data_IF_095947978296
#
_entry.id   IF_095947978296
#
_cell.length_a   1.000
_cell.length_b   1.000
_cell.length_c   1.000
_cell.angle_alpha   90.00
_cell.angle_beta   90.00
_cell.angle_gamma   90.00
#
_symmetry.space_group_name_H-M   'P 1'
#
loop_
_entity.id
_entity.type
_entity.pdbx_description
1 polymer ?
#
# COMPACT_ATOMS: atom_id res chain seq x y z
N UNK A 1 6.29 -3.90 -9.79
CA UNK A 1 5.73 -4.03 -8.74
C UNK A 1 4.66 -3.25 -8.06
N UNK A 2 4.20 -2.03 -8.37
CA UNK A 2 2.99 -1.34 -8.35
C UNK A 2 1.95 -1.88 -8.97
N UNK A 3 2.29 -3.11 -9.46
CA UNK A 3 0.60 -3.94 -9.86
C UNK A 3 -0.28 -4.57 -8.58
N UNK A 4 0.52 -4.73 -7.32
CA UNK A 4 -0.52 -4.79 -6.12
C UNK A 4 -1.01 -3.57 -5.67
N UNK A 5 -1.01 -2.20 -6.10
CA UNK A 5 -1.66 -1.24 -5.60
C UNK A 5 -3.13 -1.23 -5.98
N UNK A 6 -3.73 -1.66 -6.89
CA UNK A 6 -5.33 -1.67 -6.65
C UNK A 6 -5.77 -3.10 -6.24
N UNK A 7 -5.05 -3.76 -5.50
CA UNK A 7 -5.33 -4.61 -4.31
C UNK A 7 -5.10 -4.08 -3.18
N UNK A 8 -4.34 -3.27 -2.94
CA UNK A 8 -4.22 -2.27 -1.62
C UNK A 8 -5.28 -1.18 -1.24
N UNK A 9 -5.59 -0.73 -2.56
CA UNK A 9 -6.58 0.73 -2.94
C UNK A 9 -7.99 0.21 -2.79
N UNK A 10 -7.91 -1.30 -2.74
CA UNK A 10 -9.25 -1.65 -2.42
C UNK A 10 -9.85 -1.80 -1.28
N UNK A 11 -10.06 -0.57 -0.64
CA UNK A 11 -10.88 -0.79 0.37
C UNK A 11 -11.03 1.29 0.56
N UNK A 12 -12.06 1.41 1.36
CA UNK A 12 -12.24 3.10 1.16
C UNK A 12 -11.47 3.78 2.36
N UNK A 13 -11.01 2.62 3.20
CA UNK A 13 -10.26 3.59 4.59
C UNK A 13 -8.62 3.49 4.07
N UNK A 14 -8.01 3.55 2.60
CA UNK A 14 -6.91 3.76 2.55
C UNK A 14 -6.75 4.87 1.27
N UNK A 15 -5.85 5.82 1.32
CA UNK A 15 -5.47 6.92 0.48
C UNK A 15 -4.13 6.90 0.09
N UNK A 16 -3.57 6.53 -1.09
CA UNK A 16 -1.94 6.91 -1.30
C UNK A 16 -1.79 8.75 -1.06
N UNK A 17 -0.62 8.61 -0.34
CA UNK A 17 0.05 9.81 -0.31
C UNK A 17 1.47 9.78 -0.47
N UNK A 18 2.22 10.61 -0.49
CA UNK A 18 3.78 11.01 -0.67
C UNK A 18 4.38 11.37 -2.07
N UNK A 19 5.48 10.63 -2.09
CA UNK A 19 6.39 10.64 -2.76
C UNK A 19 5.68 10.00 -4.25
N UNK A 20 4.99 8.98 -3.90
CA UNK A 20 5.04 7.52 -4.55
C UNK A 20 3.15 8.17 -5.70
N UNK A 21 2.59 9.01 -4.41
CA UNK A 21 1.44 9.28 -5.06
C UNK A 21 1.77 10.28 -6.11
N UNK A 22 2.73 11.37 -5.65
CA UNK A 22 2.51 12.33 -7.00
C UNK A 22 3.36 11.81 -8.37
N UNK A 23 4.30 10.95 -7.67
CA UNK A 23 4.78 9.90 -9.74
C UNK A 23 3.93 9.13 -10.25
N UNK A 24 2.91 8.88 -9.43
CA UNK A 24 1.82 7.52 -10.04
C UNK A 24 0.86 8.71 -10.99
N UNK A 25 0.65 9.78 -10.31
CA UNK A 25 -0.86 10.53 -10.30
C UNK A 25 -0.51 11.73 -11.26
N UNK A 26 0.59 12.83 -10.82
CA UNK A 26 0.89 13.73 -11.47
C UNK A 26 2.08 13.99 -12.20
N UNK A 27 2.93 13.12 -11.96
CA UNK A 27 4.43 13.43 -12.67
C UNK A 27 5.17 12.29 -13.42
N UNK A 28 5.80 12.16 -14.18
CA UNK A 28 5.97 10.83 -15.76
C UNK A 28 6.62 10.34 -14.92
N UNK A 29 6.59 9.89 -14.12
CA UNK A 29 7.33 8.75 -13.11
C UNK A 29 9.17 9.21 -13.03
N UNK A 30 9.15 10.48 -12.46
CA UNK A 30 10.53 10.99 -12.39
C UNK A 30 11.55 10.32 -11.58
N UNK A 31 11.29 9.83 -10.86
CA UNK A 31 12.15 8.68 -9.85
C UNK A 31 11.48 7.82 -9.59
N UNK A 32 12.49 6.68 -9.05
CA UNK A 32 12.04 5.32 -8.61
C UNK A 32 11.10 5.52 -6.96
N UNK A 33 10.29 4.96 -6.78
CA UNK A 33 9.85 5.51 -5.61
C UNK A 33 9.62 3.66 -4.78
N UNK A 34 9.87 3.55 -3.96
CA UNK A 34 10.09 2.03 -3.44
C UNK A 34 9.26 1.64 -1.97
N UNK A 35 8.41 2.73 -1.34
CA UNK A 35 7.74 2.70 -0.76
C UNK A 35 6.39 2.96 -1.04
N UNK A 36 5.07 2.42 -0.47
CA UNK A 36 3.88 2.84 -0.97
C UNK A 36 3.38 3.18 0.56
N UNK A 37 3.55 5.09 0.84
CA UNK A 37 3.22 5.58 1.93
C UNK A 37 1.54 5.36 1.82
N UNK A 38 0.81 5.37 2.70
CA UNK A 38 -0.65 5.23 3.05
C UNK A 38 -1.09 5.85 4.15
N UNK A 39 -1.77 6.49 3.79
CA UNK A 39 -2.76 7.14 5.01
C UNK A 39 -4.55 6.64 5.42
N UNK A 40 -4.85 6.27 6.51
CA UNK A 40 -6.31 5.60 7.18
C UNK A 40 -7.18 6.81 6.99
N UNK A 41 -8.18 7.11 5.95
CA UNK A 41 -9.02 7.97 6.06
C UNK A 41 -9.84 8.54 7.00
N UNK A 42 -10.23 7.49 7.77
CA UNK A 42 -11.39 7.48 9.03
C UNK A 42 -10.59 7.88 10.46
N UNK A 43 -10.91 9.51 10.69
CA UNK A 43 -10.01 9.45 11.96
C UNK A 43 -10.86 9.53 12.84
N UNK A 44 -12.00 8.62 12.96
CA UNK A 44 -12.94 8.80 14.02
C UNK A 44 -13.14 8.03 14.93
N UNK A 45 -12.28 6.70 14.57
CA UNK A 45 -11.84 5.62 14.63
C UNK A 45 -11.09 5.49 16.39
N UNK A 46 -10.82 4.87 17.33
CA UNK A 46 -9.98 5.39 18.57
C UNK A 46 -8.61 4.40 17.75
N UNK A 47 -7.32 4.79 18.75
CA UNK A 47 -6.52 4.04 18.32
C UNK A 47 -6.19 2.62 17.72
N UNK A 48 -6.48 1.68 19.16
CA UNK A 48 -6.86 0.70 18.73
C UNK A 48 -7.84 -0.12 18.10
N UNK A 49 -8.72 0.12 17.80
CA UNK A 49 -9.62 0.21 16.90
C UNK A 49 -9.08 0.15 14.82
N UNK A 50 -7.97 1.35 14.93
CA UNK A 50 -7.49 1.74 13.96
C UNK A 50 -6.83 1.01 13.27
N UNK A 51 -5.91 0.48 14.09
CA UNK A 51 -4.56 -0.38 14.45
C UNK A 51 -5.45 -1.55 14.31
N UNK A 52 -6.43 -2.46 14.42
CA UNK A 52 -7.16 -3.79 14.18
C UNK A 52 -7.36 -3.19 12.64
N UNK A 53 -8.14 -2.14 12.52
CA UNK A 53 -9.07 -1.88 11.19
C UNK A 53 -7.63 -2.34 9.50
N UNK A 54 -6.66 -1.46 9.78
CA UNK A 54 -5.54 -1.18 9.12
C UNK A 54 -4.91 -2.71 9.07
N UNK A 55 -5.02 -3.48 10.30
CA UNK A 55 -4.13 -4.97 10.15
C UNK A 55 -5.02 -5.84 9.17
N UNK A 56 -6.70 -5.81 9.26
CA UNK A 56 -7.41 -6.43 8.49
C UNK A 56 -7.18 -6.38 7.36
N UNK A 57 -6.84 -5.19 6.85
CA UNK A 57 -6.91 -4.40 5.29
C UNK A 57 -5.73 -4.88 4.52
N UNK A 58 -4.61 -4.81 5.45
CA UNK A 58 -3.23 -5.43 5.00
C UNK A 58 -3.15 -6.59 5.24
N UNK A 59 -3.89 -7.59 5.87
CA UNK A 59 -4.00 -9.06 5.53
C UNK A 59 -5.24 -9.85 4.39
N UNK A 60 -5.99 -8.60 4.53
CA UNK A 60 -6.81 -9.02 3.04
C UNK A 60 -6.30 -9.01 1.89
N UNK A 61 -5.23 -7.98 1.71
CA UNK A 61 -4.51 -7.48 0.70
C UNK A 61 -3.26 -8.53 0.83
N UNK A 62 -2.73 -9.06 1.56
CA UNK A 62 -2.31 -10.11 1.78
C UNK A 62 -2.39 -11.22 0.87
N UNK A 63 -4.16 -11.73 1.60
CA UNK A 63 -4.42 -12.99 0.98
C UNK A 63 -5.14 -12.81 -0.60
N UNK A 64 -4.60 -11.49 -0.92
CA UNK A 64 -4.97 -11.26 -2.70
C UNK A 64 -3.59 -11.44 -3.16
N UNK A 65 -2.63 -10.99 -2.63
CA UNK A 65 -1.27 -10.69 -3.17
C UNK A 65 -0.51 -12.22 -3.44
N UNK A 66 -0.51 -12.66 -2.19
CA UNK A 66 -0.06 -14.63 -2.25
C UNK A 66 -0.23 -15.48 -3.57
N UNK A 67 -1.59 -15.33 -3.66
CA UNK A 67 -1.65 -16.13 -5.16
C UNK A 67 -1.36 -15.83 -6.45
N UNK A 68 -0.90 -14.42 -6.21
CA UNK A 68 -0.40 -14.12 -7.61
C UNK A 68 1.41 -14.59 -7.71
N UNK A 69 1.77 -15.18 -6.58
CA UNK A 69 3.20 -15.86 -6.99
C UNK A 69 3.87 -14.56 -6.29
N UNK A 70 3.70 -13.55 -5.57
CA UNK A 70 4.70 -12.87 -4.86
C UNK A 70 4.41 -12.54 -2.96
N UNK A 71 6.12 -13.22 -2.73
CA UNK A 71 6.23 -13.20 -1.43
C UNK A 71 5.66 -12.35 -0.84
N UNK A 72 5.32 -12.18 0.86
CA UNK A 72 4.91 -11.34 1.67
C UNK A 72 4.86 -11.28 2.66
N UNK A 73 5.57 -10.51 3.54
CA UNK A 73 5.99 -10.29 4.58
C UNK A 73 5.42 -9.12 5.41
N UNK A 74 4.47 -9.87 6.55
CA UNK A 74 3.40 -8.85 7.14
C UNK A 74 3.39 -8.73 8.48
N UNK A 75 3.91 -7.68 9.07
CA UNK A 75 4.11 -7.08 10.33
C UNK A 75 3.48 -6.12 11.39
N UNK A 76 2.53 -6.60 12.05
CA UNK A 76 1.52 -6.03 12.91
C UNK A 76 1.81 -5.40 14.09
N UNK A 77 1.35 -3.64 14.20
CA UNK A 77 1.53 -3.23 15.72
C UNK A 77 0.38 -4.12 16.29
N UNK A 78 1.51 -4.23 17.91
CA UNK A 78 1.27 -4.66 18.91
C UNK A 78 0.14 -3.64 19.53
N UNK A 79 -0.82 -3.81 20.33
CA UNK A 79 -1.65 -2.90 20.91
C UNK A 79 -0.93 -2.34 22.63
N UNK A 80 -0.11 -3.42 22.61
CA UNK A 80 1.25 -3.27 24.41
C UNK A 80 1.60 -2.12 24.52
N UNK A 81 2.27 -1.32 23.81
CA UNK A 81 2.98 -0.27 23.41
C UNK A 81 4.40 -0.64 24.09
N UNK A 82 5.03 -1.89 23.88
CA UNK A 82 6.51 -2.21 23.89
C UNK A 82 6.93 -3.14 23.39
N UNK A 83 6.25 -2.91 21.97
CA UNK A 83 7.24 -3.53 20.96
C UNK A 83 7.91 -2.20 19.91
N UNK A 84 9.37 -2.60 19.97
CA UNK A 84 9.98 -1.22 19.30
C UNK A 84 9.95 -1.41 17.72
N UNK A 85 8.48 -0.87 17.26
CA UNK A 85 8.07 -0.89 16.03
C UNK A 85 6.48 -0.77 16.34
N UNK A 86 5.91 0.27 15.94
CA UNK A 86 5.02 0.73 16.15
C UNK A 86 3.67 0.77 14.57
N UNK A 87 4.42 0.32 13.86
CA UNK A 87 3.88 0.46 12.32
C UNK A 87 3.03 -0.50 11.84
N UNK A 88 2.13 -0.76 11.28
CA UNK A 88 1.45 -1.83 10.95
C UNK A 88 2.47 -1.85 9.20
N UNK A 89 2.67 -2.58 8.41
CA UNK A 89 3.31 -3.21 7.67
C UNK A 89 3.17 -4.34 6.53
N UNK A 90 2.96 -4.09 5.63
CA UNK A 90 3.62 -5.22 4.63
C UNK A 90 4.85 -4.79 4.01
N UNK A 91 4.90 -5.89 3.25
CA UNK A 91 6.28 -5.97 2.03
C UNK A 91 5.99 -6.94 1.48
N UNK A 92 5.59 -6.57 0.20
CA UNK A 92 5.82 -7.48 -1.16
C UNK A 92 7.09 -7.65 -1.44
N UNK A 93 7.47 -9.01 -1.95
CA UNK A 93 8.56 -9.60 -2.58
C UNK A 93 8.59 -10.40 -3.93
N UNK A 94 9.04 -9.82 -5.18
CA UNK A 94 8.70 -10.18 -6.70
C UNK A 94 10.51 -10.77 -6.91
N UNK A 95 10.83 -11.61 -7.15
CA UNK A 95 12.41 -11.85 -7.60
C UNK A 95 13.43 -11.14 -6.90
N UNK A 96 14.04 -10.41 -7.40
CA UNK A 96 14.83 -9.52 -6.41
C UNK A 96 14.41 -7.90 -5.84
N UNK A 97 13.06 -7.39 -6.45
CA UNK A 97 12.09 -6.59 -5.85
C UNK A 97 11.52 -6.38 -4.80
N UNK A 98 11.61 -5.24 -3.63
CA UNK A 98 10.46 -5.41 -3.14
C UNK A 98 9.93 -3.76 -2.41
N UNK A 99 8.50 -3.79 -2.62
CA UNK A 99 7.72 -2.45 -1.98
C UNK A 99 7.22 -2.73 -0.51
N UNK A 100 7.58 -1.51 -0.22
CA UNK A 100 6.43 -1.81 1.38
C UNK A 100 5.49 -0.75 1.06
N UNK A 101 4.74 -1.26 1.99
CA UNK A 101 3.46 -0.65 2.44
C UNK A 101 3.31 -0.20 3.37
N UNK A 102 3.20 1.55 3.40
CA UNK A 102 3.39 1.79 4.87
C UNK A 102 2.02 2.61 5.17
N UNK A 103 1.36 2.28 6.84
CA UNK A 103 -0.07 2.48 6.80
C UNK A 103 0.41 3.51 8.22
N UNK A 104 0.17 4.71 8.17
CA UNK A 104 0.07 5.54 9.05
C UNK A 104 -1.06 5.65 10.23
N UNK A 105 -1.10 5.04 11.33
CA UNK A 105 -2.10 5.03 12.30
C UNK A 105 -2.50 6.31 13.04
N UNK A 106 -1.12 6.65 13.31
CA UNK A 106 -0.83 8.00 14.33
C UNK A 106 -1.47 9.17 13.91
N UNK A 107 -1.22 9.98 12.76
CA UNK A 107 -1.84 11.09 11.97
C UNK A 107 -2.69 10.24 10.50
N UNK A 108 -3.78 10.19 11.43
CA UNK A 108 -5.21 9.55 10.41
C UNK A 108 -5.84 11.05 9.75
N UNK A 109 -6.83 10.71 8.77
CA UNK A 109 -7.52 11.85 8.07
C UNK A 109 -6.73 12.17 7.06
N UNK A 110 -7.65 13.05 6.47
CA UNK A 110 -6.86 14.29 5.63
C UNK A 110 -7.86 15.97 5.73
N UNK A 111 -7.16 17.08 5.36
CA UNK A 111 -7.76 17.50 5.69
C UNK A 111 -8.76 18.06 4.39
N UNK A 112 -8.66 17.38 3.01
CA UNK A 112 -9.13 17.74 2.05
C UNK A 112 -9.68 15.88 1.68
N UNK A 113 -10.71 15.91 0.97
CA UNK A 113 -11.11 14.51 0.79
C UNK A 113 -10.57 13.79 -0.68
N UNK A 114 -9.92 12.36 -0.43
CA UNK A 114 -9.06 11.94 -1.26
C UNK A 114 -9.71 12.29 -1.98
N UNK A 115 -8.84 12.02 -3.56
CA UNK A 115 -9.27 12.03 -5.16
C UNK A 115 -9.20 10.80 -6.03
N UNK A 116 -9.86 10.69 -6.45
CA UNK A 116 -9.72 9.32 -7.43
C UNK A 116 -9.32 10.00 -8.92
N UNK A 117 -7.95 9.21 -8.85
CA UNK A 117 -7.54 9.76 -10.01
C UNK A 117 -6.39 8.55 -11.25
N UNK A 118 -7.05 8.35 -12.28
CA UNK A 118 -6.27 7.28 -12.54
C UNK A 118 -4.38 7.92 -12.83
N UNK A 119 -3.69 6.61 -13.33
CA UNK A 119 -2.08 6.78 -13.25
C UNK A 119 -2.05 7.50 -14.57
N UNK A 120 -0.89 8.28 -14.21
CA UNK A 120 -0.34 8.95 -15.43
C UNK A 120 0.25 7.82 -16.64
N UNK A 121 0.47 7.77 -17.96
CA UNK A 121 0.57 7.13 -18.88
C UNK A 121 1.56 6.64 -18.94
N UNK A 122 3.06 6.86 -18.38
CA UNK A 122 4.14 6.54 -17.51
C UNK A 122 3.65 5.66 -16.52
N UNK A 123 3.19 5.81 -15.54
CA UNK A 123 2.51 5.02 -13.91
C UNK A 123 1.49 3.86 -14.64
N UNK A 124 0.93 3.83 -15.64
CA UNK A 124 -0.06 2.88 -16.12
C UNK A 124 1.08 1.48 -16.24
N UNK A 125 1.61 1.78 -16.97
CA UNK A 125 2.55 0.56 -17.74
C UNK A 125 3.39 -0.12 -16.31
N UNK A 126 3.45 0.76 -15.18
CA UNK A 126 4.16 -0.12 -14.19
C UNK A 126 3.16 -0.97 -13.32
N UNK A 127 1.56 -0.25 -13.00
CA UNK A 127 0.85 -1.07 -12.31
C UNK A 127 0.30 -2.40 -13.55
N UNK A 128 0.39 -1.88 -14.76
CA UNK A 128 -0.23 -3.27 -15.72
C UNK A 128 0.93 -4.26 -16.03
N UNK A 129 1.94 -4.19 -15.93
CA UNK A 129 3.41 -4.92 -16.56
C UNK A 129 3.40 -5.90 -15.63
N UNK A 130 2.29 -6.38 -14.59
CA UNK A 130 2.58 -7.68 -13.72
C UNK A 130 1.73 -8.54 -14.12
N UNK A 131 0.80 -8.38 -14.71
CA UNK A 131 -0.22 -9.29 -15.59
C UNK A 131 0.07 -10.21 -16.45
N UNK A 132 1.19 -10.55 -17.15
CA UNK A 132 1.91 -10.63 -18.40
C UNK A 132 3.09 -11.48 -17.87
N UNK A 133 3.25 -12.37 -16.80
CA UNK A 133 4.34 -12.99 -16.63
C UNK A 133 4.40 -14.72 -16.63
N UNK A 134 3.36 -14.97 -17.73
CA UNK A 134 3.14 -16.50 -17.75
C UNK A 134 2.86 -16.88 -19.33
N UNK A 135 3.93 -16.60 -20.24
CA UNK A 135 3.89 -17.02 -21.77
C UNK A 135 4.96 -17.48 -22.28
N UNK A 136 5.38 -18.31 -22.37
CA UNK A 136 6.33 -19.28 -23.51
C UNK A 136 7.88 -18.36 -22.98
N UNK A 137 9.06 -19.35 -23.13
CA UNK A 137 8.84 -20.61 -23.76
C UNK A 137 9.85 -21.46 -23.13
#
# INVERSE_FOLDING_TARGET
MLGITPIIFDTPLFAMKGGTALNLFLQAMPRLSVDIDVVMVRRDLGRDDAIAAISGELDRARAQIEPEGHAVKFSTATTSGKAKGDEVKLTVISGQTSVKVEVNYVFRGALLDPVDRPPCASGRRDVQHEHYGTDSA
#
